data_IF_579454262915
#
_entry.id   IF_579454262915
#
_cell.length_a   1.000
_cell.length_b   1.000
_cell.length_c   1.000
_cell.angle_alpha   90.00
_cell.angle_beta   90.00
_cell.angle_gamma   90.00
#
_symmetry.space_group_name_H-M   'P 1'
#
loop_
_entity.id
_entity.type
_entity.pdbx_description
1 polymer ?
#
# COMPACT_ATOMS: atom_id res chain seq x y z
N UNK A 1 -8.74 38.60 12.42
CA UNK A 1 -8.37 37.06 11.89
C UNK A 1 -7.71 36.44 13.37
N UNK A 2 -7.88 35.10 12.87
CA UNK A 2 -7.29 33.94 13.67
C UNK A 2 -5.80 34.34 13.44
N UNK A 3 -4.81 34.19 15.07
CA UNK A 3 -3.50 33.97 14.56
C UNK A 3 -2.93 33.25 13.88
N UNK A 4 -3.55 31.70 13.40
CA UNK A 4 -3.20 30.68 13.31
C UNK A 4 -4.12 30.23 11.91
N UNK A 5 -4.16 31.87 10.99
CA UNK A 5 -5.27 31.64 9.67
C UNK A 5 -4.37 30.55 8.89
N UNK A 6 -2.98 30.50 8.84
CA UNK A 6 -2.27 30.21 7.91
C UNK A 6 -1.87 28.68 7.92
N UNK A 7 -2.59 27.80 9.29
CA UNK A 7 -2.80 26.38 9.25
C UNK A 7 -3.82 26.04 9.14
N UNK A 8 -5.04 26.56 8.73
CA UNK A 8 -6.63 26.57 8.90
C UNK A 8 -6.67 25.52 7.54
N UNK A 9 -7.51 24.72 7.47
CA UNK A 9 -8.31 23.90 6.19
C UNK A 9 -7.76 24.32 4.84
N UNK A 10 -8.11 25.74 4.43
CA UNK A 10 -8.14 26.60 3.37
C UNK A 10 -7.41 26.84 3.01
N UNK A 11 -5.70 26.52 3.69
CA UNK A 11 -4.99 26.67 2.80
C UNK A 11 -4.10 25.53 2.81
N UNK A 12 -4.93 23.96 3.11
CA UNK A 12 -4.31 23.15 2.81
C UNK A 12 -4.57 22.94 1.58
N UNK A 13 -2.91 22.45 1.10
CA UNK A 13 -3.02 21.80 -0.57
C UNK A 13 -3.72 20.60 -0.60
N UNK A 14 -4.90 20.35 -1.67
CA UNK A 14 -5.58 19.56 -1.86
C UNK A 14 -4.33 18.20 -2.73
N UNK A 15 -4.38 16.89 -1.99
CA UNK A 15 -3.68 15.83 -2.44
C UNK A 15 -4.47 15.43 -4.16
N UNK A 16 -3.84 15.18 -4.94
CA UNK A 16 -4.95 14.42 -6.55
C UNK A 16 -4.26 13.33 -6.45
N UNK A 17 -4.84 12.28 -7.16
CA UNK A 17 -5.01 11.19 -7.31
C UNK A 17 -3.88 11.42 -8.74
N UNK A 18 -3.55 9.74 -8.69
CA UNK A 18 -2.24 9.76 -9.60
C UNK A 18 -2.89 8.22 -10.29
N UNK A 19 -2.89 8.54 -11.95
CA UNK A 19 -3.14 7.22 -12.90
C UNK A 19 -1.61 7.02 -13.39
N UNK A 20 -1.77 5.44 -13.56
CA UNK A 20 -0.66 4.98 -14.48
C UNK A 20 -0.60 3.66 -14.71
N UNK A 21 0.00 2.79 -15.61
CA UNK A 21 0.11 1.47 -15.67
C UNK A 21 1.01 0.92 -14.59
N UNK A 22 0.16 -0.49 -14.00
CA UNK A 22 0.96 -0.81 -12.88
C UNK A 22 1.35 -2.16 -13.57
N UNK A 23 0.96 -3.04 -14.60
CA UNK A 23 1.06 -4.24 -15.04
C UNK A 23 0.92 -4.27 -16.85
N UNK A 24 2.07 -4.36 -17.31
CA UNK A 24 2.00 -4.54 -18.92
C UNK A 24 1.25 -6.22 -19.19
N UNK A 25 1.22 -6.82 -18.45
CA UNK A 25 0.69 -8.44 -18.87
C UNK A 25 -1.11 -8.66 -18.99
N UNK A 26 -1.53 -7.40 -18.43
CA UNK A 26 -3.00 -7.10 -18.75
C UNK A 26 -3.00 -5.54 -20.26
N UNK A 27 -4.04 -6.61 -21.15
CA UNK A 27 -4.18 -5.28 -22.14
C UNK A 27 -5.50 -5.45 -22.60
N UNK A 28 -5.64 -4.34 -23.27
CA UNK A 28 -7.33 -4.25 -23.96
C UNK A 28 -7.10 -5.22 -24.96
N UNK A 29 -8.51 -5.20 -25.89
CA UNK A 29 -9.10 -5.34 -27.10
C UNK A 29 -7.84 -4.95 -28.25
N UNK A 30 -7.56 -3.74 -28.00
CA UNK A 30 -6.26 -2.81 -28.67
C UNK A 30 -4.96 -3.01 -28.45
N UNK A 31 -4.54 -4.10 -27.54
CA UNK A 31 -3.47 -4.03 -27.05
C UNK A 31 -2.57 -3.40 -25.86
N UNK A 32 -3.63 -2.16 -25.71
CA UNK A 32 -3.20 -1.70 -24.03
C UNK A 32 -3.00 -1.56 -22.89
N UNK A 33 -2.15 -1.82 -21.84
CA UNK A 33 -2.55 -2.06 -20.73
C UNK A 33 -2.97 -0.78 -20.07
N UNK A 34 -4.42 -0.90 -19.67
CA UNK A 34 -5.31 -0.27 -18.89
C UNK A 34 -4.35 0.74 -17.52
N UNK A 35 -4.81 1.90 -17.27
CA UNK A 35 -3.95 2.58 -16.46
C UNK A 35 -4.66 2.33 -15.02
N UNK A 36 -3.97 2.12 -14.05
CA UNK A 36 -4.87 2.14 -12.74
C UNK A 36 -5.03 3.60 -12.25
N UNK A 37 -5.68 3.88 -11.14
CA UNK A 37 -5.60 5.00 -10.49
C UNK A 37 -5.05 5.22 -8.87
N UNK A 38 -4.48 5.75 -8.64
CA UNK A 38 -4.31 5.49 -7.09
C UNK A 38 -4.72 6.98 -6.49
N UNK A 39 -4.56 6.65 -5.07
CA UNK A 39 -4.97 7.90 -4.00
C UNK A 39 -4.00 8.03 -2.83
N UNK A 40 -3.56 8.92 -2.35
CA UNK A 40 -2.80 8.85 -0.91
C UNK A 40 -3.81 8.15 0.25
N UNK A 41 -3.03 7.80 1.00
CA UNK A 41 -3.63 7.08 2.30
C UNK A 41 -3.50 8.51 3.05
N UNK A 42 -4.21 8.51 4.37
CA UNK A 42 -4.44 9.64 5.37
C UNK A 42 -3.80 9.08 6.39
N UNK A 43 -3.09 9.85 7.55
CA UNK A 43 -2.47 8.98 8.65
C UNK A 43 -3.08 8.40 9.35
N UNK A 44 -4.24 8.30 9.45
CA UNK A 44 -5.26 7.55 9.94
C UNK A 44 -5.32 6.04 9.69
N UNK A 45 -5.13 6.20 8.29
CA UNK A 45 -5.52 4.84 7.32
C UNK A 45 -4.12 3.94 7.85
N UNK A 46 -2.94 4.88 7.48
CA UNK A 46 -1.71 4.15 7.71
C UNK A 46 -1.68 3.13 8.83
N UNK A 47 -2.08 3.80 10.43
CA UNK A 47 -1.61 3.74 11.59
C UNK A 47 -2.90 2.36 11.46
N UNK A 48 -3.85 2.18 11.17
CA UNK A 48 -4.63 1.26 11.35
C UNK A 48 -4.51 0.12 10.01
N UNK A 49 -3.29 0.36 8.88
CA UNK A 49 -2.99 -0.58 8.30
C UNK A 49 -1.54 -1.28 9.29
N UNK A 50 -0.88 -0.35 9.57
CA UNK A 50 0.70 -0.73 10.35
C UNK A 50 -0.19 -1.55 11.97
N UNK A 51 -1.00 -1.56 12.58
CA UNK A 51 -1.83 -1.97 13.51
C UNK A 51 -2.06 -3.60 13.73
N UNK A 52 -2.76 -3.45 11.84
CA UNK A 52 -3.21 -4.49 11.49
C UNK A 52 -1.88 -5.97 11.17
N UNK A 53 -0.99 -5.11 10.98
CA UNK A 53 0.57 -5.93 10.49
C UNK A 53 1.72 -6.12 11.33
N UNK A 54 1.47 -5.67 12.73
CA UNK A 54 1.83 -6.02 14.02
C UNK A 54 1.43 -7.32 14.75
N UNK A 55 2.85 -8.22 14.89
CA UNK A 55 2.41 -9.45 15.76
C UNK A 55 3.71 -9.44 16.48
N UNK A 56 2.99 -10.76 18.13
CA UNK A 56 3.68 -10.38 19.19
C UNK A 56 4.42 -11.89 18.16
N UNK A 57 6.36 -11.35 18.83
CA UNK A 57 7.12 -12.63 18.38
C UNK A 57 7.73 -12.99 19.79
N UNK A 58 8.22 -14.36 20.55
CA UNK A 58 8.91 -14.81 21.21
C UNK A 58 10.46 -14.11 21.30
N UNK A 59 10.74 -13.41 22.76
CA UNK A 59 12.26 -13.60 22.71
C UNK A 59 12.87 -14.69 22.96
N UNK A 60 14.21 -14.64 21.71
CA UNK A 60 15.21 -15.78 21.82
C UNK A 60 15.26 -16.05 23.28
N UNK A 61 15.56 -17.02 24.10
CA UNK A 61 16.41 -17.12 25.43
C UNK A 61 15.82 -16.41 26.67
N UNK A 62 14.30 -16.12 26.78
CA UNK A 62 13.50 -15.52 27.57
C UNK A 62 11.91 -15.93 27.36
N UNK A 63 11.85 -17.26 27.95
CA UNK A 63 10.76 -17.91 27.93
C UNK A 63 9.09 -17.06 28.85
N UNK A 64 8.66 -17.23 28.07
CA UNK A 64 7.40 -16.42 28.29
C UNK A 64 7.24 -14.89 28.37
N UNK A 65 8.22 -14.24 27.68
CA UNK A 65 8.63 -12.83 27.08
C UNK A 65 8.37 -12.53 25.43
N UNK A 66 7.77 -11.75 24.89
CA UNK A 66 7.38 -11.44 23.65
C UNK A 66 7.56 -10.02 23.29
N UNK A 67 7.76 -9.86 21.74
CA UNK A 67 7.50 -8.58 21.80
C UNK A 67 7.09 -8.56 20.83
N UNK A 68 6.35 -7.39 20.03
CA UNK A 68 5.94 -6.60 18.89
C UNK A 68 6.85 -6.87 17.83
N UNK A 69 6.49 -7.02 16.27
CA UNK A 69 7.08 -6.84 15.12
C UNK A 69 6.25 -6.51 14.43
N UNK A 70 6.75 -6.04 13.08
CA UNK A 70 5.41 -5.83 12.04
C UNK A 70 5.85 -6.49 11.03
N UNK A 71 5.25 -6.79 9.81
CA UNK A 71 5.28 -7.59 8.93
C UNK A 71 5.28 -6.24 7.78
N UNK A 72 6.53 -6.10 7.52
CA UNK A 72 6.69 -5.42 6.45
C UNK A 72 6.31 -5.40 4.87
N UNK A 73 6.51 -6.57 4.81
CA UNK A 73 5.64 -7.11 3.24
C UNK A 73 4.19 -6.95 3.24
N UNK A 74 4.13 -7.49 4.34
CA UNK A 74 2.45 -7.40 4.26
C UNK A 74 1.86 -6.29 4.77
N UNK A 75 1.89 -5.30 5.14
CA UNK A 75 2.09 -3.60 5.50
C UNK A 75 1.81 -3.16 3.91
N UNK A 76 3.18 -3.37 3.39
CA UNK A 76 3.37 -2.85 1.73
C UNK A 76 2.34 -3.32 1.29
N UNK A 77 2.01 -4.16 1.17
CA UNK A 77 0.72 -5.39 0.24
C UNK A 77 -0.50 -4.46 0.43
N UNK A 78 -1.29 -4.24 1.71
CA UNK A 78 -1.82 -3.32 2.44
C UNK A 78 -1.70 -1.93 1.84
N UNK A 79 -0.66 -1.26 2.28
CA UNK A 79 -0.87 -0.32 1.28
C UNK A 79 -1.11 0.10 -0.02
N UNK A 80 -1.12 -0.84 -1.01
CA UNK A 80 -1.10 -0.51 -2.06
C UNK A 80 -2.29 -0.62 -2.60
N UNK A 81 -2.95 -1.84 -1.93
CA UNK A 81 -4.23 -2.10 -1.90
C UNK A 81 -5.22 -1.20 -1.44
N UNK A 82 -4.83 -0.60 -0.67
CA UNK A 82 -5.70 0.85 0.43
C UNK A 82 -5.51 2.24 -0.64
N UNK A 83 -4.35 2.00 -1.32
CA UNK A 83 -4.45 3.75 -2.20
C UNK A 83 -4.24 3.21 -3.35
N UNK A 84 -5.37 1.68 -3.98
CA UNK A 84 -5.69 1.70 -5.34
C UNK A 84 -7.26 2.03 -5.42
N UNK A 85 -7.60 2.90 -6.17
CA UNK A 85 -8.93 3.49 -6.30
C UNK A 85 -9.45 2.59 -7.73
N UNK A 86 -8.51 2.20 -8.62
CA UNK A 86 -8.81 1.49 -10.01
C UNK A 86 -7.86 0.30 -10.21
N UNK A 87 -8.33 -0.10 -10.84
CA UNK A 87 -9.18 -1.09 -10.61
C UNK A 87 -10.04 -1.63 -9.17
N UNK A 88 -11.41 -1.74 -8.78
CA UNK A 88 -11.81 -1.68 -7.43
C UNK A 88 -11.22 -3.10 -7.11
N UNK A 89 -10.45 -3.15 -6.10
CA UNK A 89 -10.01 -4.93 -6.01
C UNK A 89 -10.76 -5.87 -4.64
N UNK A 90 -12.00 -4.98 -4.55
CA UNK A 90 -13.27 -5.40 -4.18
C UNK A 90 -14.05 -5.97 -4.44
N UNK A 91 -14.21 -5.64 -5.65
CA UNK A 91 -15.48 -6.04 -6.76
C UNK A 91 -15.03 -7.77 -7.06
N UNK A 92 -16.37 -8.17 -6.29
CA UNK A 92 -16.70 -9.60 -6.55
C UNK A 92 -16.52 -10.47 -7.92
N UNK A 93 -16.81 -9.50 -8.89
CA UNK A 93 -16.73 -10.35 -10.32
C UNK A 93 -15.45 -9.99 -10.58
N UNK A 94 -14.59 -9.48 -10.95
CA UNK A 94 -13.09 -8.99 -10.49
C UNK A 94 -12.43 -10.27 -10.05
N UNK A 95 -12.59 -10.30 -8.52
CA UNK A 95 -11.84 -11.24 -7.79
C UNK A 95 -12.02 -13.06 -8.01
N UNK A 96 -13.05 -13.08 -8.59
CA UNK A 96 -13.77 -14.06 -9.38
C UNK A 96 -13.42 -14.76 -10.77
N UNK A 97 -12.90 -13.93 -11.52
CA UNK A 97 -12.36 -13.64 -13.01
C UNK A 97 -11.03 -14.67 -12.83
N UNK A 98 -10.36 -14.31 -11.44
CA UNK A 98 -8.57 -14.71 -11.02
C UNK A 98 -8.97 -15.86 -10.13
N UNK A 99 -10.03 -16.07 -9.41
CA UNK A 99 -10.38 -17.04 -8.76
C UNK A 99 -10.04 -16.73 -7.36
N UNK A 100 -10.14 -15.67 -6.56
CA UNK A 100 -9.48 -15.17 -5.35
C UNK A 100 -10.78 -14.66 -4.67
N UNK A 101 -10.64 -14.50 -3.40
CA UNK A 101 -11.53 -14.02 -2.73
C UNK A 101 -11.62 -12.61 -1.87
N UNK A 102 -10.41 -12.17 -1.91
CA UNK A 102 -9.64 -10.97 -1.07
C UNK A 102 -8.88 -9.75 -2.10
N UNK A 103 -9.17 -8.28 -1.66
CA UNK A 103 -8.21 -7.65 -2.86
C UNK A 103 -6.82 -8.18 -2.86
N UNK A 104 -5.94 -8.40 -2.05
CA UNK A 104 -4.67 -9.08 -1.45
C UNK A 104 -4.43 -9.91 -2.20
N UNK A 105 -5.10 -11.10 -2.52
CA UNK A 105 -4.66 -11.95 -3.44
C UNK A 105 -5.26 -11.41 -4.80
N UNK A 106 -5.57 -10.83 -5.21
CA UNK A 106 -6.34 -9.87 -6.29
C UNK A 106 -5.26 -9.53 -7.03
N UNK A 107 -5.03 -8.66 -6.11
CA UNK A 107 -3.33 -7.47 -6.53
C UNK A 107 -2.56 -8.36 -6.90
N UNK A 108 -2.41 -9.55 -6.06
CA UNK A 108 -0.88 -10.59 -5.97
C UNK A 108 -1.53 -11.55 -7.32
N UNK A 109 -2.43 -11.59 -7.76
CA UNK A 109 -2.77 -12.48 -8.81
C UNK A 109 -2.83 -11.30 -10.51
N UNK A 110 -3.25 -9.85 -10.19
CA UNK A 110 -3.15 -8.95 -11.65
C UNK A 110 -1.73 -9.07 -11.49
N UNK A 111 -0.69 -8.30 -10.78
CA UNK A 111 0.70 -8.23 -10.63
C UNK A 111 1.51 -9.00 -10.67
N UNK A 112 1.37 -10.82 -11.61
CA UNK A 112 2.20 -11.73 -11.16
C UNK A 112 3.53 -11.62 -11.28
N UNK A 113 4.20 -10.84 -12.22
CA UNK A 113 5.44 -9.71 -12.54
C UNK A 113 6.05 -9.57 -11.64
N UNK A 114 7.40 -10.22 -10.83
CA UNK A 114 7.80 -9.59 -9.48
C UNK A 114 8.51 -8.09 -9.65
N UNK A 115 8.98 -7.72 -11.12
CA UNK A 115 9.62 -6.65 -11.02
C UNK A 115 8.32 -5.54 -11.23
N UNK A 116 7.20 -5.80 -11.71
CA UNK A 116 6.34 -4.94 -11.55
C UNK A 116 5.39 -5.10 -10.21
N UNK A 117 5.76 -5.83 -9.46
CA UNK A 117 4.78 -5.71 -8.22
C UNK A 117 6.12 -5.05 -7.53
N UNK A 118 7.50 -5.18 -7.74
CA UNK A 118 8.72 -3.89 -6.44
C UNK A 118 8.54 -3.02 -7.12
N UNK A 119 8.49 -2.67 -8.34
CA UNK A 119 8.01 -1.39 -8.73
C UNK A 119 6.97 -0.40 -8.32
N UNK A 120 5.63 -0.73 -8.18
CA UNK A 120 4.75 -0.58 -7.81
C UNK A 120 4.55 -0.32 -6.51
N UNK A 121 5.51 -1.16 -5.58
CA UNK A 121 5.42 -1.26 -4.27
C UNK A 121 6.23 0.50 -3.83
N UNK A 122 7.60 0.06 -4.66
CA UNK A 122 8.59 1.93 -4.52
C UNK A 122 7.69 2.59 -4.92
N UNK A 123 6.90 2.82 -5.65
CA UNK A 123 5.86 4.19 -5.95
C UNK A 123 5.02 4.37 -5.27
N UNK A 124 4.08 3.19 -4.90
CA UNK A 124 3.37 3.52 -3.83
C UNK A 124 4.12 4.41 -2.87
N UNK A 125 4.32 3.74 -1.74
CA UNK A 125 5.57 4.17 -0.68
C UNK A 125 6.01 5.59 -1.23
N UNK A 126 6.57 5.85 -1.70
CA UNK A 126 7.20 7.38 -2.27
C UNK A 126 5.79 8.46 -2.72
N UNK A 127 5.03 8.07 -3.33
CA UNK A 127 3.31 8.97 -3.19
C UNK A 127 2.84 9.03 -2.06
N UNK A 128 3.18 8.00 -1.20
CA UNK A 128 2.31 8.78 0.55
C UNK A 128 3.55 9.06 1.27
N UNK A 129 4.85 9.50 0.48
CA UNK A 129 5.28 10.63 1.07
C UNK A 129 7.09 10.15 1.86
N UNK A 130 7.56 8.73 1.56
CA UNK A 130 8.39 7.86 2.81
C UNK A 130 9.34 8.25 1.26
N UNK A 131 10.25 8.88 2.09
CA UNK A 131 11.54 9.34 1.35
C UNK A 131 12.46 7.81 0.97
N UNK A 132 12.67 6.83 2.17
CA UNK A 132 13.04 5.60 1.45
C UNK A 132 11.64 4.48 1.84
N UNK A 133 12.31 3.24 1.32
CA UNK A 133 11.27 2.31 1.39
C UNK A 133 10.94 1.71 3.12
N UNK A 134 9.81 1.20 3.13
CA UNK A 134 9.41 1.19 4.50
C UNK A 134 10.41 -0.10 5.31
N UNK A 135 10.36 -1.23 4.78
CA UNK A 135 11.58 -2.12 4.46
C UNK A 135 13.10 -1.50 5.23
N UNK A 136 13.48 -0.64 4.53
CA UNK A 136 14.68 -0.25 4.76
C UNK A 136 14.66 0.31 6.26
N UNK A 137 13.65 1.36 6.54
CA UNK A 137 13.78 2.02 7.47
C UNK A 137 12.95 1.23 9.17
N UNK A 138 12.46 0.29 8.68
CA UNK A 138 12.41 -1.12 9.62
C UNK A 138 13.78 -1.58 10.25
N UNK A 139 14.77 -1.78 9.06
CA UNK A 139 15.95 -2.61 9.45
C UNK A 139 16.77 -1.34 9.89
N UNK A 140 16.49 -0.23 9.58
CA UNK A 140 17.67 1.16 10.16
C UNK A 140 17.20 1.05 11.15
N UNK A 141 15.88 1.18 12.01
CA UNK A 141 15.57 1.11 13.47
C UNK A 141 15.74 -0.58 14.52
N UNK A 142 16.16 -1.64 13.53
CA UNK A 142 16.79 -2.89 14.63
C UNK A 142 18.31 -2.32 14.86
N UNK A 143 18.71 -1.28 14.23
CA UNK A 143 20.21 -1.09 14.66
C UNK A 143 20.44 0.04 15.25
#
# INVERSE_FOLDING_TARGET
MSKFNAFMKANKVVKENVRRVATTSIVDENGKSPEWEFRHITTKENKELREKNIKEVPIPGKFGAFRQRINGEAYVLDMIVASTVTPNLYDAELQDSYGVNTPEALLMAMLDNPGEYDDLAAFIQKYNGYNKEINEKIEEAKN
#
